data_IF_282584241041
#
_entry.id   IF_282584241041
#
_cell.length_a   1.000
_cell.length_b   1.000
_cell.length_c   1.000
_cell.angle_alpha   90.00
_cell.angle_beta   90.00
_cell.angle_gamma   90.00
#
_symmetry.space_group_name_H-M   'P 1'
#
loop_
_entity.id
_entity.type
_entity.pdbx_description
1 polymer ?
#
# COMPACT_ATOMS: atom_id res chain seq x y z
N UNK A 1 -12.63 4.05 -19.16
CA UNK A 1 -13.85 5.15 -19.03
C UNK A 1 -14.71 4.30 -19.97
N UNK A 2 -16.24 4.10 -19.26
CA UNK A 2 -17.37 3.60 -19.98
C UNK A 2 -18.24 5.08 -19.75
N UNK A 3 -19.19 5.08 -20.79
CA UNK A 3 -20.48 6.31 -20.93
C UNK A 3 -21.14 5.44 -20.78
N UNK A 4 -22.06 6.16 -19.99
CA UNK A 4 -23.67 5.52 -19.50
C UNK A 4 -24.35 6.96 -19.99
N UNK A 5 -25.13 6.67 -21.19
CA UNK A 5 -26.64 7.87 -20.99
C UNK A 5 -27.61 7.57 -21.65
N UNK A 6 -28.59 8.42 -21.12
CA UNK A 6 -30.10 7.57 -21.66
C UNK A 6 -30.37 8.68 -23.28
N UNK A 7 -29.52 9.37 -24.14
CA UNK A 7 -29.83 10.10 -24.81
C UNK A 7 -29.21 9.06 -26.23
N UNK A 8 -29.63 9.26 -27.22
CA UNK A 8 -29.84 8.67 -28.50
C UNK A 8 -28.58 7.97 -29.15
N UNK A 9 -28.24 6.82 -29.51
CA UNK A 9 -27.11 6.35 -29.53
C UNK A 9 -26.38 7.09 -30.84
N UNK A 10 -26.62 7.95 -31.88
CA UNK A 10 -25.61 8.64 -32.75
C UNK A 10 -25.40 9.77 -32.12
N UNK A 11 -26.05 10.44 -31.36
CA UNK A 11 -25.37 11.64 -30.50
C UNK A 11 -24.09 11.47 -29.39
N UNK A 12 -24.62 10.43 -28.91
CA UNK A 12 -23.89 9.67 -27.85
C UNK A 12 -22.51 9.24 -28.71
N UNK A 13 -22.29 8.36 -29.54
CA UNK A 13 -21.27 8.11 -30.40
C UNK A 13 -20.46 9.35 -30.60
N UNK A 14 -21.30 10.04 -31.59
CA UNK A 14 -20.51 11.67 -31.94
C UNK A 14 -19.73 11.82 -30.71
N UNK A 15 -20.29 12.51 -29.66
CA UNK A 15 -19.66 13.22 -28.69
C UNK A 15 -18.13 12.11 -28.17
N UNK A 16 -19.09 11.05 -27.94
CA UNK A 16 -17.79 10.40 -27.16
C UNK A 16 -16.45 10.28 -28.51
N UNK A 17 -16.23 9.88 -29.61
CA UNK A 17 -15.49 10.57 -30.20
C UNK A 17 -15.03 11.37 -30.09
N UNK A 18 -15.76 12.57 -30.50
CA UNK A 18 -15.16 14.31 -30.56
C UNK A 18 -14.26 14.60 -29.23
N UNK A 19 -14.49 13.47 -27.83
CA UNK A 19 -13.73 13.97 -27.13
C UNK A 19 -12.44 12.80 -26.82
N UNK A 20 -12.47 12.10 -27.96
CA UNK A 20 -11.51 10.97 -28.20
C UNK A 20 -11.89 9.64 -27.14
N UNK A 21 -12.74 9.46 -26.68
CA UNK A 21 -13.34 7.85 -26.68
C UNK A 21 -13.73 7.31 -27.27
N UNK A 22 -13.68 5.75 -26.55
CA UNK A 22 -13.55 4.44 -28.40
C UNK A 22 -15.31 4.69 -27.50
N UNK A 23 -15.58 4.41 -29.09
CA UNK A 23 -17.33 4.03 -29.56
C UNK A 23 -17.34 2.63 -30.13
N UNK A 24 -16.08 1.72 -29.69
CA UNK A 24 -16.67 0.70 -31.39
C UNK A 24 -17.62 -0.39 -30.72
N UNK A 25 -17.89 -0.24 -29.28
CA UNK A 25 -18.36 -1.43 -29.36
C UNK A 25 -19.89 -0.65 -27.97
N UNK A 26 -20.91 -0.33 -28.76
CA UNK A 26 -22.42 0.33 -28.20
C UNK A 26 -23.67 -1.03 -27.46
N UNK A 27 -23.89 -0.56 -26.45
CA UNK A 27 -24.95 -1.26 -26.01
C UNK A 27 -26.30 -0.41 -26.22
N UNK A 28 -27.05 -0.63 -26.36
CA UNK A 28 -28.70 -0.40 -25.88
C UNK A 28 -29.27 -0.49 -24.51
N UNK A 29 -30.26 0.25 -23.90
CA UNK A 29 -31.36 -0.16 -23.17
C UNK A 29 -32.46 -1.41 -23.15
N UNK A 30 -32.34 -1.37 -25.38
CA UNK A 30 -33.26 -2.54 -25.29
C UNK A 30 -32.19 -4.19 -25.58
N UNK A 31 -30.74 -3.87 -25.71
CA UNK A 31 -30.32 -4.83 -25.90
C UNK A 31 -29.78 -5.57 -24.40
N UNK A 32 -29.77 -4.34 -23.28
CA UNK A 32 -29.60 -4.40 -21.74
C UNK A 32 -30.59 -5.36 -21.12
N UNK A 33 -31.89 -5.16 -21.80
CA UNK A 33 -32.82 -5.63 -21.22
C UNK A 33 -33.28 -7.17 -21.55
N UNK A 34 -33.19 -7.61 -22.93
CA UNK A 34 -32.66 -8.87 -23.27
C UNK A 34 -31.51 -10.00 -22.83
N UNK A 35 -30.43 -9.39 -22.10
CA UNK A 35 -29.34 -9.95 -21.45
C UNK A 35 -29.72 -10.54 -20.33
N UNK A 36 -29.47 -11.50 -20.29
CA UNK A 36 -29.75 -12.21 -18.55
C UNK A 36 -28.63 -11.77 -17.98
N UNK A 37 -28.28 -11.91 -16.41
CA UNK A 37 -27.52 -11.11 -15.90
C UNK A 37 -25.89 -11.51 -15.89
N UNK A 38 -25.71 -13.24 -15.78
CA UNK A 38 -24.59 -13.97 -16.22
C UNK A 38 -23.85 -13.19 -18.39
N UNK A 39 -24.85 -13.15 -19.07
CA UNK A 39 -24.58 -12.36 -20.11
C UNK A 39 -24.02 -10.91 -20.33
N UNK A 40 -24.62 -10.09 -19.25
CA UNK A 40 -24.52 -9.08 -18.71
C UNK A 40 -22.85 -8.70 -18.23
N UNK A 41 -22.76 -9.95 -17.62
CA UNK A 41 -21.15 -9.62 -16.95
C UNK A 41 -20.38 -9.93 -17.94
N UNK A 42 -20.53 -10.94 -18.93
CA UNK A 42 -19.56 -11.23 -19.97
C UNK A 42 -19.70 -10.09 -20.81
N UNK A 43 -20.22 -9.10 -21.42
CA UNK A 43 -20.69 -7.85 -22.40
C UNK A 43 -19.99 -6.58 -21.54
N UNK A 44 -20.42 -6.42 -20.44
CA UNK A 44 -20.27 -5.25 -19.93
C UNK A 44 -18.78 -4.63 -19.66
N UNK A 45 -17.86 -5.59 -19.87
CA UNK A 45 -16.52 -5.42 -19.84
C UNK A 45 -16.02 -5.25 -21.25
N UNK A 46 -16.52 -5.34 -22.46
CA UNK A 46 -16.11 -5.50 -23.63
C UNK A 46 -16.96 -4.39 -24.16
N UNK A 47 -17.94 -3.48 -23.44
CA UNK A 47 -18.71 -2.12 -24.13
C UNK A 47 -18.33 -0.93 -23.82
N UNK A 48 -18.00 -0.10 -24.47
CA UNK A 48 -17.80 1.36 -24.57
C UNK A 48 -18.35 2.42 -23.93
N UNK A 49 -19.60 1.52 -24.61
CA UNK A 49 -21.24 2.90 -24.63
C UNK A 49 -21.94 2.29 -24.30
N UNK A 50 -23.05 3.10 -23.47
CA UNK A 50 -24.38 2.44 -22.99
C UNK A 50 -24.98 3.88 -23.63
N UNK A 51 -26.32 3.28 -24.18
CA UNK A 51 -27.21 4.18 -24.69
C UNK A 51 -28.80 4.05 -24.61
N UNK A 52 -29.43 4.80 -24.59
CA UNK A 52 -30.88 4.78 -24.82
C UNK A 52 -30.89 4.05 -23.18
N UNK A 53 -30.43 4.30 -22.75
CA UNK A 53 -30.51 3.52 -20.62
C UNK A 53 -31.69 3.62 -19.77
N UNK A 54 -32.28 3.44 -18.95
CA UNK A 54 -32.92 3.57 -18.39
C UNK A 54 -32.01 3.72 -17.07
N UNK A 55 -33.08 4.59 -15.79
CA UNK A 55 -32.23 4.74 -14.31
C UNK A 55 -31.83 3.64 -13.83
N UNK A 56 -32.84 2.58 -13.29
CA UNK A 56 -32.87 1.21 -12.97
C UNK A 56 -31.04 0.43 -13.94
N UNK A 57 -31.57 0.83 -14.82
CA UNK A 57 -30.15 -0.30 -15.98
C UNK A 57 -28.52 0.76 -15.71
N UNK A 58 -28.79 1.72 -15.15
CA UNK A 58 -27.05 1.81 -14.92
C UNK A 58 -27.17 1.72 -13.35
N UNK A 59 -28.10 1.51 -12.46
CA UNK A 59 -27.27 0.76 -11.17
C UNK A 59 -27.02 -0.79 -11.90
N UNK A 60 -27.85 -1.64 -12.52
CA UNK A 60 -27.54 -2.74 -13.26
C UNK A 60 -26.23 -2.88 -13.67
N UNK A 61 -25.72 -1.78 -14.20
CA UNK A 61 -24.46 -2.04 -15.24
C UNK A 61 -22.89 -1.58 -14.26
N UNK A 62 -23.07 -0.72 -13.24
CA UNK A 62 -22.11 -0.56 -12.11
C UNK A 62 -22.28 -1.88 -11.11
N UNK A 63 -23.30 -2.34 -10.94
CA UNK A 63 -23.33 -3.55 -9.84
C UNK A 63 -22.36 -5.06 -10.81
N UNK A 64 -22.86 -4.99 -12.05
CA UNK A 64 -21.73 -5.88 -13.07
C UNK A 64 -20.81 -5.74 -13.14
N UNK A 65 -19.92 -4.72 -12.99
CA UNK A 65 -18.58 -4.23 -13.35
C UNK A 65 -18.07 -4.38 -12.20
N UNK A 66 -18.70 -4.25 -10.96
CA UNK A 66 -17.87 -4.35 -9.48
C UNK A 66 -18.28 -5.94 -9.23
N UNK A 67 -19.45 -6.75 -10.15
CA UNK A 67 -19.54 -8.27 -9.68
C UNK A 67 -18.13 -8.77 -10.50
N UNK A 68 -17.78 -8.30 -11.39
CA UNK A 68 -16.95 -8.55 -12.07
C UNK A 68 -15.02 -8.44 -11.65
N UNK A 69 -15.63 -7.62 -10.17
CA UNK A 69 -13.84 -7.59 -9.47
C UNK A 69 -13.16 -6.36 -9.93
N UNK A 70 -13.92 -5.18 -10.35
CA UNK A 70 -13.33 -4.11 -10.65
C UNK A 70 -14.12 -2.98 -9.21
N UNK A 71 -12.74 -2.00 -9.08
CA UNK A 71 -13.19 -0.59 -8.74
C UNK A 71 -14.06 0.47 -9.43
N UNK A 72 -15.13 0.80 -9.17
CA UNK A 72 -15.89 1.26 -10.05
C UNK A 72 -16.40 2.86 -10.00
N UNK A 73 -15.32 3.67 -9.87
CA UNK A 73 -16.10 5.22 -9.74
C UNK A 73 -17.30 5.35 -10.32
N UNK A 74 -18.51 6.36 -9.70
CA UNK A 74 -19.25 6.24 -10.97
C UNK A 74 -19.41 8.22 -11.09
N UNK A 75 -19.93 8.97 -12.24
CA UNK A 75 -19.95 10.37 -12.08
C UNK A 75 -21.38 10.89 -12.82
N UNK A 76 -22.31 11.70 -11.83
CA UNK A 76 -23.33 11.73 -12.30
C UNK A 76 -24.06 13.10 -11.58
N UNK A 77 -25.04 13.76 -12.13
CA UNK A 77 -25.29 15.09 -11.83
C UNK A 77 -26.82 15.09 -11.99
N UNK A 78 -27.66 13.60 -12.02
CA UNK A 78 -28.95 13.98 -12.41
C UNK A 78 -29.88 13.07 -10.97
N UNK A 79 -31.16 13.34 -11.11
CA UNK A 79 -32.05 12.25 -10.21
C UNK A 79 -31.81 10.93 -10.30
N UNK A 80 -31.87 10.60 -11.75
CA UNK A 80 -31.57 9.27 -12.44
C UNK A 80 -30.14 8.26 -12.50
N UNK A 81 -29.20 9.35 -11.93
CA UNK A 81 -28.30 8.57 -11.28
C UNK A 81 -27.66 8.55 -10.06
N UNK A 82 -28.04 8.89 -9.24
CA UNK A 82 -28.45 8.87 -7.88
C UNK A 82 -28.75 7.06 -7.36
N UNK A 83 -29.18 6.22 -8.28
CA UNK A 83 -29.06 4.75 -7.48
C UNK A 83 -27.34 4.23 -7.68
N UNK A 84 -26.92 4.96 -9.47
CA UNK A 84 -26.01 4.15 -9.56
C UNK A 84 -24.86 5.04 -8.86
N UNK A 85 -24.81 6.26 -8.03
CA UNK A 85 -23.99 6.82 -7.56
C UNK A 85 -23.68 5.98 -5.96
N UNK A 86 -25.19 5.72 -5.49
CA UNK A 86 -25.34 4.73 -4.16
C UNK A 86 -24.51 3.29 -4.48
N UNK A 87 -24.87 3.11 -5.68
CA UNK A 87 -23.82 1.53 -5.78
C UNK A 87 -22.52 1.93 -6.20
N UNK A 88 -21.84 2.73 -6.87
CA UNK A 88 -20.90 2.62 -6.84
C UNK A 88 -19.58 2.69 -5.33
N UNK A 89 -18.52 2.14 -6.08
CA UNK A 89 -17.35 1.71 -5.00
C UNK A 89 -17.03 3.47 -4.78
N UNK A 90 -16.93 4.13 -5.21
CA UNK A 90 -16.93 5.72 -5.58
C UNK A 90 -17.88 6.46 -6.15
N UNK A 91 -18.90 7.33 -5.36
CA UNK A 91 -19.93 8.47 -6.05
C UNK A 91 -19.28 9.71 -6.10
N UNK A 92 -19.87 10.28 -7.26
CA UNK A 92 -19.17 11.49 -7.51
C UNK A 92 -20.03 12.13 -8.66
N UNK A 93 -19.88 13.41 -7.69
CA UNK A 93 -20.86 14.34 -7.98
C UNK A 93 -20.41 16.13 -8.53
N UNK A 94 -21.12 16.75 -8.63
CA UNK A 94 -21.06 17.92 -9.37
C UNK A 94 -21.14 19.34 -8.14
N UNK A 95 -21.04 20.00 -7.73
CA UNK A 95 -21.64 21.03 -6.75
C UNK A 95 -23.04 21.91 -7.11
N UNK A 96 -22.86 21.85 -8.50
CA UNK A 96 -24.54 22.58 -9.28
C UNK A 96 -25.41 20.90 -9.68
N UNK A 97 -25.33 20.15 -9.19
CA UNK A 97 -26.19 19.05 -9.44
C UNK A 97 -27.51 19.27 -8.34
N UNK A 98 -28.38 18.42 -8.70
CA UNK A 98 -29.63 18.08 -7.83
C UNK A 98 -29.11 18.05 -6.44
N UNK A 99 -30.23 18.20 -5.37
CA UNK A 99 -29.88 17.78 -4.05
C UNK A 99 -29.46 15.64 -3.89
N UNK A 100 -30.81 15.26 -4.48
CA UNK A 100 -30.69 14.13 -4.46
C UNK A 100 -28.94 13.02 -4.97
N UNK A 101 -28.54 13.96 -6.00
CA UNK A 101 -27.08 13.69 -6.71
C UNK A 101 -26.00 13.92 -5.80
N UNK A 102 -26.12 14.95 -4.87
CA UNK A 102 -24.82 15.59 -4.16
C UNK A 102 -24.96 14.58 -3.01
N UNK A 103 -26.08 14.76 -2.60
CA UNK A 103 -26.45 13.39 -1.19
C UNK A 103 -26.09 12.04 -1.03
N UNK A 104 -26.33 11.39 -2.53
CA UNK A 104 -26.01 10.47 -2.90
C UNK A 104 -24.19 9.75 -3.22
N UNK A 105 -23.49 11.08 -3.41
CA UNK A 105 -22.30 11.24 -3.72
C UNK A 105 -20.73 11.10 -2.76
N UNK A 106 -20.20 10.56 -2.89
CA UNK A 106 -18.92 10.73 -1.63
C UNK A 106 -17.87 11.76 -2.15
N UNK A 107 -18.20 12.15 -3.20
CA UNK A 107 -17.30 13.37 -3.58
C UNK A 107 -17.85 14.19 -4.66
N UNK A 108 -17.99 15.65 -4.05
CA UNK A 108 -18.72 16.02 -4.63
C UNK A 108 -17.46 17.48 -5.51
N UNK A 109 -17.33 18.04 -6.77
CA UNK A 109 -16.68 18.43 -7.42
C UNK A 109 -16.80 19.92 -7.17
N UNK A 110 -16.44 20.78 -6.44
CA UNK A 110 -16.58 22.00 -6.38
C UNK A 110 -16.58 22.94 -7.44
N UNK A 111 -15.60 22.58 -8.28
CA UNK A 111 -15.19 23.28 -9.66
C UNK A 111 -15.48 22.04 -11.03
N UNK A 112 -16.29 22.43 -11.78
CA UNK A 112 -16.11 21.38 -13.05
C UNK A 112 -15.40 21.02 -13.91
N UNK A 113 -13.88 20.47 -13.54
CA UNK A 113 -12.98 20.22 -13.95
C UNK A 113 -12.70 18.73 -13.73
N UNK A 114 -12.60 17.34 -14.27
CA UNK A 114 -12.03 16.71 -14.72
C UNK A 114 -10.78 16.60 -14.38
N UNK A 115 -9.51 17.30 -14.61
CA UNK A 115 -8.36 17.40 -14.78
C UNK A 115 -7.93 17.13 -12.77
N UNK A 116 -9.39 17.54 -11.55
CA UNK A 116 -8.80 17.27 -10.09
C UNK A 116 -9.41 15.51 -10.36
N UNK A 117 -10.63 15.30 -10.74
CA UNK A 117 -10.42 13.68 -10.66
C UNK A 117 -9.11 12.85 -10.95
N UNK A 118 -8.70 12.97 -12.27
CA UNK A 118 -6.91 12.88 -12.41
C UNK A 118 -6.22 12.73 -11.30
N UNK A 119 -5.79 13.85 -10.74
CA UNK A 119 -5.30 14.38 -9.82
C UNK A 119 -5.54 13.98 -8.26
N UNK A 120 -6.67 13.73 -8.30
CA UNK A 120 -7.35 13.04 -7.17
C UNK A 120 -7.03 11.17 -7.35
N UNK A 121 -6.99 10.81 -8.33
CA UNK A 121 -6.68 9.33 -8.33
C UNK A 121 -5.32 8.73 -8.43
N UNK A 122 -4.00 10.05 -8.81
CA UNK A 122 -2.94 9.70 -8.68
C UNK A 122 -2.18 9.82 -7.24
N UNK A 123 -3.09 11.00 -6.63
CA UNK A 123 -2.94 11.12 -5.08
C UNK A 123 -3.69 9.92 -4.30
N UNK A 124 -4.25 9.56 -4.60
CA UNK A 124 -5.08 8.27 -3.98
C UNK A 124 -4.13 7.06 -4.53
N UNK A 125 -3.46 6.35 -5.43
CA UNK A 125 -2.53 6.07 -5.54
C UNK A 125 -1.61 6.08 -4.97
N UNK A 126 -0.61 7.62 -4.68
CA UNK A 126 0.46 7.54 -3.67
C UNK A 126 -0.30 7.44 -2.69
N UNK A 127 -1.20 7.58 -1.78
CA UNK A 127 -1.35 7.01 -0.57
C UNK A 127 -1.80 5.62 0.17
N UNK A 128 -2.30 4.84 -1.29
CA UNK A 128 -2.51 3.25 -1.20
C UNK A 128 -1.05 3.25 -1.08
N UNK A 129 -0.09 3.52 -2.23
CA UNK A 129 1.49 2.53 -1.66
C UNK A 129 1.94 3.33 -0.49
N UNK A 130 1.84 4.13 -0.04
CA UNK A 130 2.30 4.92 1.43
C UNK A 130 1.62 3.92 2.12
N UNK A 131 0.56 4.01 2.61
CA UNK A 131 0.01 2.79 3.40
C UNK A 131 0.59 1.34 3.44
N UNK A 132 0.46 0.76 2.07
CA UNK A 132 1.51 -0.42 1.90
C UNK A 132 2.72 -0.42 2.48
N UNK A 133 3.68 0.49 1.92
CA UNK A 133 4.74 0.42 2.57
C UNK A 133 4.49 0.75 4.31
N UNK A 134 3.94 1.52 5.04
CA UNK A 134 3.79 1.41 6.83
C UNK A 134 3.53 -0.06 6.68
N UNK A 135 2.46 -0.46 6.41
CA UNK A 135 1.69 -1.79 7.12
C UNK A 135 3.07 -2.77 6.97
N UNK A 136 3.60 -3.13 5.69
CA UNK A 136 4.77 -3.91 5.25
C UNK A 136 6.36 -3.79 6.42
N UNK A 137 6.05 -2.61 6.71
CA UNK A 137 6.97 -2.16 7.34
C UNK A 137 7.12 -2.47 9.08
N UNK A 138 6.17 -2.03 9.61
CA UNK A 138 5.58 -2.54 10.70
C UNK A 138 5.10 -3.61 11.42
N UNK A 139 4.52 -4.26 10.20
CA UNK A 139 3.83 -5.81 10.24
C UNK A 139 5.45 -6.66 10.44
N UNK A 140 6.36 -6.11 9.52
CA UNK A 140 7.63 -7.27 9.33
C UNK A 140 8.31 -6.73 10.76
N UNK A 141 8.79 -5.79 11.04
CA UNK A 141 9.40 -5.62 12.40
C UNK A 141 8.89 -5.83 13.80
N UNK A 142 7.67 -6.06 13.59
CA UNK A 142 6.51 -6.35 14.72
C UNK A 142 6.84 -8.30 14.90
N UNK A 143 6.98 -8.40 14.14
CA UNK A 143 7.13 -10.39 13.76
C UNK A 143 8.61 -10.66 13.94
N UNK A 144 9.49 -9.67 13.52
CA UNK A 144 11.04 -9.82 13.96
C UNK A 144 11.18 -10.14 15.99
N UNK A 145 11.04 -8.79 16.12
CA UNK A 145 10.84 -8.41 17.69
C UNK A 145 10.39 -9.89 18.48
N UNK A 146 8.67 -9.95 18.04
CA UNK A 146 8.19 -11.34 18.38
C UNK A 146 8.89 -12.18 18.48
N UNK A 147 9.51 -12.93 17.36
CA UNK A 147 10.15 -14.44 17.50
C UNK A 147 11.90 -14.07 18.07
N UNK A 148 12.23 -12.76 18.19
CA UNK A 148 13.66 -12.76 18.53
C UNK A 148 13.12 -12.92 20.31
N UNK A 149 12.17 -12.14 20.64
CA UNK A 149 11.76 -12.14 22.05
C UNK A 149 11.67 -12.99 22.58
N UNK A 150 10.59 -14.24 21.87
CA UNK A 150 10.24 -15.79 22.30
C UNK A 150 11.82 -16.38 22.10
N UNK A 151 11.95 -16.77 21.14
CA UNK A 151 13.37 -17.46 21.39
C UNK A 151 13.64 -16.79 22.23
N UNK A 152 14.22 -16.08 22.35
CA UNK A 152 15.81 -15.43 23.41
C UNK A 152 14.82 -15.50 24.84
N UNK A 153 14.25 -15.29 25.39
CA UNK A 153 13.14 -15.81 26.48
C UNK A 153 13.36 -17.38 27.15
N UNK A 154 13.27 -18.30 25.75
CA UNK A 154 13.48 -19.41 26.15
C UNK A 154 15.38 -19.86 26.97
N UNK A 155 16.38 -19.23 26.20
CA UNK A 155 17.74 -19.01 26.79
C UNK A 155 18.08 -18.17 28.13
N UNK A 156 17.57 -17.32 28.34
CA UNK A 156 17.95 -16.12 28.99
C UNK A 156 17.42 -16.64 30.25
N UNK A 157 17.19 -15.90 31.31
CA UNK A 157 17.40 -16.10 32.59
C UNK A 157 16.19 -14.66 33.38
N UNK A 158 16.21 -14.07 32.28
CA UNK A 158 15.82 -12.88 32.36
C UNK A 158 15.08 -12.30 31.05
N UNK A 159 13.94 -11.28 31.32
CA UNK A 159 13.13 -10.63 30.12
C UNK A 159 14.01 -10.17 29.24
N UNK A 160 14.09 -10.41 27.52
CA UNK A 160 15.08 -9.41 26.54
C UNK A 160 14.99 -7.83 26.77
N UNK A 161 13.30 -7.70 26.85
CA UNK A 161 12.99 -6.53 26.95
C UNK A 161 11.87 -6.25 27.94
N UNK A 162 12.04 -4.78 28.60
CA UNK A 162 11.32 -4.80 29.93
C UNK A 162 9.87 -4.44 29.01
N UNK A 163 8.47 -4.43 29.66
CA UNK A 163 7.14 -3.93 29.01
C UNK A 163 7.02 -2.39 28.41
N UNK A 164 7.77 -1.49 30.11
CA UNK A 164 8.21 -0.41 29.56
C UNK A 164 8.78 0.21 28.16
N UNK A 165 9.72 -0.42 28.43
CA UNK A 165 10.70 -0.33 27.19
C UNK A 165 10.12 -0.75 25.28
N UNK A 166 9.82 -2.26 25.38
CA UNK A 166 8.73 -2.02 24.26
C UNK A 166 7.89 -1.05 23.79
N UNK A 167 7.23 -0.51 25.07
CA UNK A 167 5.83 0.57 24.56
C UNK A 167 6.74 2.10 24.26
N UNK A 168 7.72 2.56 24.70
CA UNK A 168 8.84 3.51 24.80
C UNK A 168 9.21 3.10 23.18
N UNK A 169 9.83 1.80 22.59
CA UNK A 169 10.49 1.19 21.68
C UNK A 169 9.34 1.74 20.01
N UNK A 170 8.42 1.19 20.64
CA UNK A 170 7.11 1.41 19.42
C UNK A 170 6.62 2.72 19.05
N UNK A 171 6.39 3.44 20.47
CA UNK A 171 6.37 4.92 20.34
C UNK A 171 6.91 6.33 19.46
N UNK A 172 8.32 5.58 19.68
CA UNK A 172 9.02 6.04 18.90
C UNK A 172 9.70 5.82 17.74
N UNK A 173 9.38 4.45 17.49
CA UNK A 173 9.62 3.97 15.99
C UNK A 173 8.17 4.21 15.24
N UNK A 174 7.40 4.76 15.86
CA UNK A 174 5.92 5.15 15.01
C UNK A 174 6.10 7.08 14.80
N UNK A 175 6.83 7.45 15.41
CA UNK A 175 6.66 9.08 15.16
C UNK A 175 7.04 9.37 13.59
N UNK A 176 8.91 8.55 12.80
CA UNK A 176 8.44 8.76 11.46
C UNK A 176 7.67 7.89 10.68
N UNK A 177 7.25 7.26 11.73
CA UNK A 177 5.97 6.10 10.23
C UNK A 177 4.55 7.29 10.15
N UNK A 178 4.85 8.44 10.87
CA UNK A 178 3.53 8.89 10.22
C UNK A 178 4.04 9.78 9.29
N UNK A 179 5.49 10.16 8.85
CA UNK A 179 5.71 10.62 7.79
C UNK A 179 6.26 9.95 6.68
N UNK A 180 5.78 8.64 6.60
CA UNK A 180 5.34 7.49 5.32
C UNK A 180 4.21 7.96 4.62
N UNK A 181 3.46 8.86 5.23
CA UNK A 181 1.96 9.57 4.29
C UNK A 181 2.45 10.22 3.47
N UNK A 182 3.53 11.28 3.81
CA UNK A 182 4.22 12.33 3.16
C UNK A 182 5.16 11.70 2.09
N UNK A 183 5.12 10.50 2.21
CA UNK A 183 6.77 10.10 1.28
C UNK A 183 6.29 10.02 -0.63
N UNK A 184 7.86 10.17 -0.89
CA UNK A 184 7.84 9.84 -2.30
C UNK A 184 7.49 8.24 -2.71
N UNK A 185 6.78 8.08 -3.49
CA UNK A 185 6.33 7.06 -4.73
C UNK A 185 7.19 7.01 -5.81
N UNK A 186 7.66 5.66 -5.93
CA UNK A 186 8.53 5.46 -7.71
C UNK A 186 7.09 5.65 -8.49
N UNK A 187 7.36 5.95 -9.80
CA UNK A 187 6.75 6.09 -10.91
C UNK A 187 5.81 5.16 -11.16
N UNK A 188 6.68 3.73 -11.13
CA UNK A 188 6.16 2.54 -11.73
C UNK A 188 5.61 2.33 -10.73
N UNK A 189 5.23 2.60 -9.32
CA UNK A 189 4.37 1.73 -8.71
C UNK A 189 2.58 2.97 -8.61
N UNK A 190 2.68 4.25 -9.54
CA UNK A 190 1.50 4.89 -9.99
C UNK A 190 0.56 4.57 -10.80
N UNK A 191 1.75 4.04 -12.04
CA UNK A 191 1.05 3.35 -13.45
C UNK A 191 -0.27 2.80 -13.63
N UNK A 192 -0.15 1.85 -12.58
CA UNK A 192 -1.64 1.05 -12.00
C UNK A 192 -2.24 1.11 -11.41
N UNK A 193 -3.70 0.84 -10.96
CA UNK A 193 -4.26 0.25 -9.99
C UNK A 193 -3.57 -0.67 -9.17
N UNK A 194 -3.41 -0.84 -7.39
CA UNK A 194 -3.03 -1.87 -6.70
C UNK A 194 -4.22 -1.99 -5.92
N UNK A 195 -4.15 -3.36 -5.67
CA UNK A 195 -4.73 -3.90 -4.66
C UNK A 195 -4.84 -4.38 -3.74
N UNK A 196 -5.01 -4.76 -2.80
CA UNK A 196 -4.98 -5.16 -1.20
C UNK A 196 -4.22 -6.60 -1.44
N UNK A 197 -2.93 -7.02 -1.02
CA UNK A 197 -2.53 -8.42 -1.38
C UNK A 197 -1.83 -8.90 -0.03
N UNK A 198 -2.30 -9.47 1.09
CA UNK A 198 -2.25 -10.24 2.24
C UNK A 198 -0.76 -11.44 2.00
N UNK A 199 -1.04 -12.00 1.07
CA UNK A 199 -0.10 -12.78 0.79
C UNK A 199 1.49 -12.08 0.10
N UNK A 200 1.08 -11.07 -0.36
CA UNK A 200 2.48 -10.21 -0.72
C UNK A 200 3.22 -9.49 0.80
N UNK A 201 2.22 -9.44 1.77
CA UNK A 201 2.62 -8.33 3.35
C UNK A 201 3.21 -9.72 3.90
N UNK A 202 2.61 -11.11 3.96
CA UNK A 202 2.73 -12.56 4.91
C UNK A 202 4.35 -12.74 4.26
N UNK A 203 4.65 -12.78 2.82
CA UNK A 203 5.92 -13.01 2.21
C UNK A 203 6.89 -12.01 2.72
N UNK A 204 6.67 -10.59 2.57
CA UNK A 204 7.81 -9.29 3.12
C UNK A 204 8.06 -9.63 4.67
N UNK A 205 6.88 -9.93 5.24
CA UNK A 205 6.64 -10.09 6.77
C UNK A 205 7.89 -10.98 7.44
N UNK A 206 7.75 -12.43 6.19
CA UNK A 206 8.36 -13.61 6.77
C UNK A 206 9.90 -13.23 6.16
N UNK A 207 10.12 -12.89 5.60
CA UNK A 207 11.33 -12.56 4.57
C UNK A 207 12.57 -11.83 5.59
N UNK A 208 11.96 -10.13 5.80
CA UNK A 208 12.19 -9.50 6.59
C UNK A 208 12.69 -9.09 7.87
N UNK A 209 11.29 -9.89 8.86
CA UNK A 209 11.30 -10.32 9.85
C UNK A 209 12.26 -11.40 10.40
N UNK A 210 12.56 -12.78 9.74
CA UNK A 210 13.78 -13.85 9.69
C UNK A 210 15.06 -12.87 9.76
N UNK A 211 15.30 -11.76 8.90
CA UNK A 211 16.35 -11.14 8.36
C UNK A 211 16.78 -10.42 9.56
N UNK A 212 15.89 -9.74 10.79
CA UNK A 212 15.19 -9.14 11.82
C UNK A 212 15.75 -9.68 12.47
N UNK A 213 15.55 -10.88 13.32
CA UNK A 213 15.21 -11.64 13.72
C UNK A 213 16.82 -12.15 14.26
N UNK A 214 17.85 -12.83 12.59
CA UNK A 214 19.01 -12.65 12.48
C UNK A 214 20.30 -11.82 13.27
N UNK A 215 19.76 -10.75 12.89
CA UNK A 215 20.89 -9.23 13.38
C UNK A 215 20.53 -9.15 15.46
N UNK A 216 19.01 -9.68 15.47
CA UNK A 216 18.45 -9.91 17.04
C UNK A 216 19.79 -10.44 17.62
N UNK A 217 19.63 -11.78 17.17
CA UNK A 217 20.66 -13.03 18.06
C UNK A 217 22.06 -12.76 17.99
N UNK A 218 22.46 -12.38 16.64
CA UNK A 218 23.85 -11.54 16.52
C UNK A 218 24.03 -10.50 17.92
N UNK A 219 23.53 -9.80 17.92
CA UNK A 219 23.43 -8.69 19.41
C UNK A 219 23.08 -9.44 20.36
N UNK A 220 22.15 -10.23 20.22
CA UNK A 220 22.25 -10.93 21.79
C UNK A 220 23.59 -11.99 22.06
N UNK A 221 24.19 -12.57 21.07
CA UNK A 221 25.34 -13.38 21.25
C UNK A 221 26.76 -12.24 21.08
N UNK A 222 26.50 -11.32 20.70
CA UNK A 222 27.59 -9.89 21.33
C UNK A 222 27.45 -9.80 22.47
N UNK A 223 26.37 -9.49 22.79
CA UNK A 223 26.17 -9.04 24.64
C UNK A 223 26.55 -9.42 25.63
N UNK A 224 26.04 -10.96 25.06
CA UNK A 224 26.43 -12.42 26.37
C UNK A 224 27.85 -12.58 26.38
N UNK A 225 28.57 -12.72 25.27
CA UNK A 225 29.71 -13.41 25.02
C UNK A 225 30.66 -12.68 24.86
N UNK A 226 30.29 -11.63 24.20
CA UNK A 226 31.78 -10.35 23.94
C UNK A 226 31.61 -9.40 25.16
N UNK A 227 30.74 -8.67 25.05
CA UNK A 227 29.71 -7.51 26.29
C UNK A 227 30.25 -8.09 27.28
N UNK A 228 29.76 -9.14 27.43
CA UNK A 228 29.22 -9.88 29.26
C UNK A 228 28.53 -9.11 30.12
N UNK A 229 27.36 -8.78 29.22
CA UNK A 229 26.43 -7.51 30.04
C UNK A 229 25.32 -8.10 30.92
N UNK A 230 25.40 -6.65 31.90
CA UNK A 230 24.11 -7.32 32.74
C UNK A 230 23.04 -7.33 32.43
N UNK A 231 21.62 -7.38 32.99
CA UNK A 231 20.59 -8.00 32.54
C UNK A 231 20.21 -6.54 32.03
N UNK A 232 20.40 -5.45 33.01
CA UNK A 232 19.64 -4.38 32.46
C UNK A 232 20.59 -3.69 31.37
N UNK A 233 21.98 -3.91 31.23
CA UNK A 233 23.07 -3.04 30.30
C UNK A 233 22.27 -4.01 28.40
N UNK A 234 21.66 -5.84 28.60
CA UNK A 234 21.34 -6.13 27.75
C UNK A 234 20.03 -5.56 27.38
N UNK A 235 19.43 -5.56 28.34
CA UNK A 235 17.83 -4.79 27.73
C UNK A 235 17.63 -3.43 27.52
N UNK A 236 19.09 -2.36 27.42
CA UNK A 236 19.32 -1.26 27.46
C UNK A 236 19.41 -1.27 25.86
N UNK A 237 20.72 -2.20 25.72
CA UNK A 237 21.34 -2.27 24.33
C UNK A 237 20.61 -2.67 23.42
N UNK A 238 19.57 -3.78 23.57
CA UNK A 238 18.80 -4.40 22.37
C UNK A 238 17.45 -3.65 22.28
N UNK A 239 17.10 -2.61 23.20
CA UNK A 239 16.42 -1.02 23.06
C UNK A 239 17.26 -0.13 22.31
N UNK A 240 17.97 0.08 22.28
CA UNK A 240 18.74 1.34 20.67
C UNK A 240 18.66 0.23 19.78
N UNK A 241 19.23 -0.94 19.91
CA UNK A 241 19.94 -1.56 18.69
C UNK A 241 18.18 -1.99 17.90
N UNK A 242 17.33 -2.48 18.38
CA UNK A 242 15.79 -2.59 17.92
C UNK A 242 15.18 -1.19 17.34
N UNK A 243 15.55 -0.31 18.15
CA UNK A 243 15.03 1.16 17.59
C UNK A 243 15.48 1.38 16.59
N UNK A 244 16.81 1.35 16.50
CA UNK A 244 18.04 1.64 15.45
C UNK A 244 17.82 1.17 14.03
N UNK A 245 17.21 -0.23 14.20
CA UNK A 245 17.07 -1.59 13.01
C UNK A 245 15.97 -1.14 12.37
N UNK A 246 14.64 -0.56 13.31
CA UNK A 246 13.40 0.02 12.55
C UNK A 246 13.34 0.94 12.51
N UNK A 247 13.99 1.60 12.69
CA UNK A 247 14.50 3.26 11.95
C UNK A 247 14.61 3.20 10.44
N UNK A 248 16.15 2.02 10.50
CA UNK A 248 16.98 1.91 9.14
C UNK A 248 16.20 1.08 8.55
N UNK A 249 15.22 0.40 8.77
CA UNK A 249 14.52 -0.40 7.59
C UNK A 249 13.52 0.30 7.04
N UNK A 250 12.69 1.53 7.65
CA UNK A 250 11.83 2.46 6.96
C UNK A 250 12.67 3.36 5.82
N UNK A 251 14.04 3.48 5.99
CA UNK A 251 14.80 4.15 4.84
C UNK A 251 14.99 3.06 3.59
N UNK A 252 15.04 2.04 3.84
CA UNK A 252 15.42 1.27 3.21
C UNK A 252 14.01 0.62 1.96
N UNK A 253 13.48 -0.02 2.73
CA UNK A 253 12.31 -0.39 2.14
C UNK A 253 10.93 0.34 1.62
N UNK A 254 11.62 1.59 2.09
CA UNK A 254 9.90 2.81 1.21
C UNK A 254 10.33 3.08 -0.39
N UNK A 255 11.28 2.47 -1.00
CA UNK A 255 11.72 2.29 -2.60
C UNK A 255 11.54 0.94 -2.78
N UNK A 256 11.47 0.40 -4.21
CA UNK A 256 11.62 -1.07 -4.54
C UNK A 256 13.18 -0.54 -4.99
N UNK A 257 13.44 0.50 -5.64
CA UNK A 257 14.89 0.58 -6.07
C UNK A 257 15.95 0.63 -5.06
N UNK A 258 17.23 0.98 -5.15
CA UNK A 258 18.19 1.37 -4.06
C UNK A 258 17.87 2.45 -3.15
N UNK A 259 18.28 2.65 -2.06
CA UNK A 259 17.96 3.08 -0.87
C UNK A 259 18.64 4.61 -1.59
N UNK A 260 19.25 5.07 -2.01
CA UNK A 260 20.07 5.94 -2.84
C UNK A 260 19.49 6.64 -3.81
N UNK A 261 18.48 5.87 -4.73
CA UNK A 261 18.23 6.19 -6.15
C UNK A 261 16.92 6.95 -5.38
N UNK A 262 16.28 7.06 -4.41
CA UNK A 262 15.33 7.67 -3.93
C UNK A 262 15.16 8.61 -3.04
N UNK A 263 15.07 9.78 -2.79
CA UNK A 263 14.80 10.28 -2.06
C UNK A 263 13.80 10.37 -0.97
N UNK A 264 13.79 10.33 0.58
CA UNK A 264 13.11 10.43 1.45
C UNK A 264 12.26 11.51 1.74
N UNK A 265 11.15 11.82 1.93
CA UNK A 265 10.55 13.30 2.27
C UNK A 265 11.42 13.35 3.44
N UNK A 266 11.47 15.22 3.38
CA UNK A 266 12.22 15.86 4.41
C UNK A 266 11.92 15.64 5.77
N UNK A 267 10.21 15.43 5.83
CA UNK A 267 9.79 15.25 7.05
C UNK A 267 10.60 13.78 8.01
N UNK A 268 10.55 12.89 7.09
CA UNK A 268 10.76 11.33 7.04
C UNK A 268 12.20 10.95 7.60
N UNK A 269 13.33 11.98 6.50
CA UNK A 269 14.47 11.94 6.61
C UNK A 269 14.89 12.93 8.36
N UNK A 270 14.38 13.63 8.56
CA UNK A 270 14.30 14.49 9.84
C UNK A 270 13.87 13.99 11.30
N UNK A 271 12.49 13.15 11.44
CA UNK A 271 12.02 12.80 12.21
C UNK A 271 12.68 11.30 12.13
N UNK A 272 13.16 10.58 11.38
CA UNK A 272 14.15 9.28 11.52
C UNK A 272 15.49 9.63 12.25
N UNK A 273 15.95 10.94 12.03
CA UNK A 273 17.71 11.59 12.00
C UNK A 273 17.12 11.58 13.62
N UNK A 274 16.15 12.50 14.41
CA UNK A 274 15.98 12.89 15.33
C UNK A 274 15.47 11.83 16.32
N UNK A 275 14.22 10.99 16.18
CA UNK A 275 14.54 9.79 16.76
C UNK A 275 15.78 9.11 17.04
N UNK A 276 15.96 8.92 16.23
CA UNK A 276 17.75 7.43 15.59
C UNK A 276 18.95 8.45 17.00
N UNK A 277 18.91 10.02 16.85
CA UNK A 277 19.68 10.61 17.91
C UNK A 277 19.15 10.36 19.53
N UNK A 278 18.31 10.65 19.79
CA UNK A 278 17.21 10.50 20.95
C UNK A 278 17.69 8.76 21.10
N UNK A 279 17.41 7.77 20.51
CA UNK A 279 17.61 5.93 21.07
C UNK A 279 18.67 6.05 21.64
N UNK A 280 19.69 6.56 20.78
CA UNK A 280 21.50 6.52 21.02
C UNK A 280 21.27 7.51 22.55
N UNK A 281 20.74 8.58 22.99
CA UNK A 281 20.76 9.70 23.98
C UNK A 281 20.06 9.18 25.22
N UNK A 282 18.75 8.52 25.16
CA UNK A 282 17.59 8.05 25.82
C UNK A 282 18.91 7.52 27.35
N UNK A 283 19.61 6.54 27.03
CA UNK A 283 20.13 6.18 28.54
C UNK A 283 20.90 6.12 29.19
N UNK A 284 21.34 7.66 28.44
CA UNK A 284 22.19 8.71 29.24
C UNK A 284 21.69 10.24 30.04
N UNK A 285 19.70 10.33 29.41
CA UNK A 285 19.29 11.04 30.70
C UNK A 285 18.83 10.65 31.96
N UNK A 286 18.64 11.95 32.83
CA UNK A 286 18.61 12.26 34.08
C UNK A 286 17.48 10.83 34.41
N UNK A 287 15.94 10.66 33.17
CA UNK A 287 14.67 9.89 33.30
C UNK A 287 15.56 8.64 33.35
N UNK A 288 16.56 7.75 32.37
CA UNK A 288 16.68 6.69 31.97
C UNK A 288 16.50 5.86 33.04
N UNK A 289 16.60 5.91 34.47
CA UNK A 289 16.42 4.83 35.24
C UNK A 289 15.07 4.81 35.34
N UNK A 290 13.77 5.30 35.24
CA UNK A 290 12.74 5.39 35.21
C UNK A 290 12.08 4.02 34.06
N UNK A 291 12.81 3.80 32.93
CA UNK A 291 12.85 2.76 31.88
C UNK A 291 13.53 1.31 32.15
N UNK A 292 14.40 1.78 33.41
CA UNK A 292 15.82 0.67 33.59
C UNK A 292 16.71 0.66 32.79
N UNK A 293 17.06 1.72 32.23
CA UNK A 293 18.04 1.76 31.49
C UNK A 293 19.63 2.11 32.24
N UNK A 294 20.24 1.85 31.90
CA UNK A 294 22.08 2.21 32.26
C UNK A 294 22.40 2.66 31.01
N UNK A 295 24.07 3.40 31.09
CA UNK A 295 24.55 3.83 30.32
C UNK A 295 25.36 2.60 29.56
N UNK A 296 25.04 2.51 28.55
CA UNK A 296 26.16 1.93 27.34
C UNK A 296 27.55 2.08 27.59
N UNK A 297 28.86 1.14 27.88
CA UNK A 297 30.14 1.61 27.21
C UNK A 297 29.99 1.66 26.32
N UNK A 298 30.96 2.58 25.57
CA UNK A 298 31.55 3.17 23.99
C UNK A 298 31.79 1.26 23.08
N UNK A 299 32.52 0.63 23.89
CA UNK A 299 32.65 -0.53 23.08
C UNK A 299 31.39 -1.33 22.20
N UNK A 300 30.83 -1.24 23.56
CA UNK A 300 29.38 -1.82 23.06
C UNK A 300 28.53 -1.02 22.53
N UNK A 301 28.23 0.70 22.53
CA UNK A 301 27.87 1.04 21.53
C UNK A 301 28.50 0.67 20.07
N UNK A 302 29.47 1.18 20.27
CA UNK A 302 30.15 0.97 18.40
C UNK A 302 29.76 -0.71 17.91
N UNK A 303 29.94 -1.44 18.82
CA UNK A 303 29.13 -2.97 18.36
C UNK A 303 27.83 -2.94 18.03
N UNK A 304 26.83 -2.26 18.57
CA UNK A 304 25.84 -2.29 18.42
C UNK A 304 25.76 -1.50 16.52
N UNK A 305 25.92 -0.25 16.88
CA UNK A 305 26.43 0.59 15.07
C UNK A 305 26.77 -0.43 13.96
N UNK A 306 28.02 -0.73 14.58
CA UNK A 306 28.54 -2.08 13.43
C UNK A 306 27.43 -3.30 13.17
N UNK A 307 26.73 -3.58 14.06
CA UNK A 307 25.59 -4.54 13.74
C UNK A 307 24.47 -3.93 12.95
N UNK A 308 24.02 -2.57 13.43
CA UNK A 308 22.95 -2.05 12.46
C UNK A 308 23.76 -1.63 11.28
N UNK A 309 24.63 -1.23 10.79
CA UNK A 309 25.07 -1.14 9.51
C UNK A 309 24.97 -2.44 8.78
N UNK A 310 25.55 -3.76 9.12
CA UNK A 310 25.34 -4.76 8.93
C UNK A 310 24.05 -5.16 8.03
N UNK A 311 23.21 -5.09 8.90
CA UNK A 311 22.28 -5.14 9.17
C UNK A 311 21.63 -4.34 7.80
N UNK A 312 21.48 -3.20 7.70
CA UNK A 312 21.19 -2.12 6.61
C UNK A 312 21.80 -2.82 5.35
N UNK A 313 23.11 -3.37 4.94
CA UNK A 313 23.59 -3.90 3.79
C UNK A 313 22.56 -4.90 3.30
N UNK A 314 22.37 -6.11 4.46
CA UNK A 314 21.67 -7.45 4.56
C UNK A 314 20.25 -7.46 4.22
N UNK A 315 19.58 -6.30 4.70
CA UNK A 315 18.31 -5.48 4.56
C UNK A 315 18.23 -5.41 2.94
N UNK A 316 19.30 -4.29 2.43
CA UNK A 316 19.33 -4.00 1.06
C UNK A 316 19.38 -5.38 -0.22
N UNK A 317 20.04 -6.57 0.48
CA UNK A 317 20.14 -7.15 -0.76
C UNK A 317 19.19 -8.20 -0.45
N UNK A 318 18.67 -8.36 0.70
CA UNK A 318 17.39 -8.70 0.67
C UNK A 318 15.80 -8.48 0.04
N UNK A 319 16.32 -7.00 -0.28
CA UNK A 319 15.31 -6.33 -0.62
C UNK A 319 15.39 -6.39 -2.32
N UNK A 320 16.47 -6.15 -2.60
CA UNK A 320 16.49 -6.55 -3.97
C UNK A 320 16.42 -7.88 -4.49
N UNK A 321 16.85 -8.64 -3.76
CA UNK A 321 16.54 -10.50 -3.85
C UNK A 321 14.79 -10.61 -3.56
N UNK A 322 13.68 -9.83 -3.22
CA UNK A 322 12.90 -9.39 -2.69
C UNK A 322 11.95 -9.47 -3.92
N UNK A 323 12.23 -8.54 -4.58
CA UNK A 323 11.39 -7.59 -5.71
C UNK A 323 11.92 -8.16 -7.14
N UNK A 324 13.03 -8.46 -7.07
CA UNK A 324 13.82 -9.14 -7.93
C UNK A 324 12.94 -10.60 -8.29
N UNK A 325 12.56 -11.40 -7.62
CA UNK A 325 11.30 -12.58 -7.36
C UNK A 325 10.14 -11.86 -7.94
N UNK A 326 9.81 -11.04 -7.17
CA UNK A 326 8.32 -10.52 -7.48
C UNK A 326 8.02 -10.31 -8.81
N UNK A 327 8.76 -9.48 -9.23
CA UNK A 327 8.86 -9.00 -10.94
C UNK A 327 9.02 -10.29 -11.52
N UNK A 328 9.71 -11.33 -11.85
CA UNK A 328 9.44 -12.47 -12.23
C UNK A 328 8.35 -13.56 -12.10
N UNK A 329 8.06 -13.57 -11.10
CA UNK A 329 6.69 -13.88 -10.57
C UNK A 329 5.17 -13.30 -11.45
N UNK A 330 5.26 -11.66 -11.63
CA UNK A 330 4.58 -10.97 -12.28
C UNK A 330 4.59 -11.17 -13.78
N UNK A 331 6.09 -10.87 -14.33
CA UNK A 331 5.83 -11.13 -15.98
C UNK A 331 5.44 -12.86 -15.86
N UNK A 332 5.99 -14.00 -15.15
CA UNK A 332 5.32 -15.24 -15.66
C UNK A 332 3.28 -15.21 -15.76
N UNK A 333 3.04 -14.56 -14.69
CA UNK A 333 1.72 -14.18 -14.93
C UNK A 333 1.04 -14.18 -16.19
N UNK A 334 1.78 -12.64 -16.77
CA UNK A 334 1.58 -12.09 -17.27
C UNK A 334 1.97 -12.55 -18.85
N UNK A 335 2.56 -13.74 -19.04
CA UNK A 335 2.80 -14.11 -19.85
C UNK A 335 2.11 -15.50 -19.97
N UNK A 336 1.69 -16.02 -19.00
CA UNK A 336 0.38 -16.89 -18.81
C UNK A 336 -0.78 -16.72 -19.86
N UNK A 337 -1.57 -15.40 -19.35
CA UNK A 337 -2.66 -14.47 -19.45
C UNK A 337 -2.83 -13.80 -20.72
N UNK A 338 -1.26 -13.88 -21.23
CA UNK A 338 -1.62 -13.66 -23.27
C UNK A 338 -1.59 -14.70 -23.94
N UNK A 339 -1.12 -15.72 -23.42
CA UNK A 339 -1.14 -17.15 -23.99
C UNK A 339 -2.81 -17.38 -23.77
N UNK A 340 -3.25 -17.23 -23.02
CA UNK A 340 -4.40 -17.77 -22.97
C UNK A 340 -5.20 -16.77 -23.63
N UNK A 341 -5.35 -15.68 -23.50
CA UNK A 341 -5.95 -14.62 -24.71
C UNK A 341 -5.91 -15.14 -26.26
N UNK A 342 -4.44 -15.29 -26.60
CA UNK A 342 -4.37 -15.71 -27.89
C UNK A 342 -4.81 -16.65 -28.26
N UNK A 343 -5.14 -17.83 -27.29
CA UNK A 343 -5.84 -19.14 -27.78
C UNK A 343 -7.40 -19.43 -27.45
N UNK A 344 -8.10 -18.09 -27.43
CA UNK A 344 -9.21 -17.96 -27.25
C UNK A 344 -9.32 -17.66 -28.60
N UNK A 345 -10.24 -18.06 -29.73
CA UNK A 345 -10.25 -18.25 -30.95
C UNK A 345 -11.59 -16.42 -31.07
N UNK A 346 -11.34 -16.09 -31.80
CA UNK A 346 -12.32 -14.67 -31.90
C UNK A 346 -13.47 -15.68 -32.25
N UNK A 347 -14.38 -15.32 -31.77
CA UNK A 347 -15.68 -15.87 -31.95
C UNK A 347 -16.22 -14.82 -33.30
N UNK A 348 -15.97 -15.53 -34.52
CA UNK A 348 -16.77 -14.30 -35.97
C UNK A 348 -17.89 -14.71 -35.53
N UNK A 349 -18.02 -13.27 -35.31
CA UNK A 349 -20.33 -13.21 -35.61
C UNK A 349 -20.71 -13.02 -36.92
N UNK A 350 -21.16 -13.85 -37.09
CA UNK A 350 -22.13 -14.24 -38.32
C UNK A 350 -22.45 -12.76 -38.94
N UNK A 351 -22.43 -12.01 -39.63
CA UNK A 351 -22.83 -11.15 -40.83
C UNK A 351 -24.06 -11.24 -41.34
N UNK A 352 -25.24 -10.59 -40.77
CA UNK A 352 -26.40 -10.74 -41.37
C UNK A 352 -26.61 -9.02 -41.04
#
# INVERSE_FOLDING_TARGET
>A
VKVISGDNRYVAAHLAQAIGLRADRIMTGEDLSKLTKSALFAGVQHTDLFVEIDPNQKERIVQALRSRGHVVGYLGDGINDAPALHEADIGISVDSAVDVAREAADIILLKQDLGVLVRGVDDGRKTFANTMKYISITTSANFGNMISMAVASLFLPFLPLLAKQILLNNFLSDVPSLAIASDNVDPDQLRRPRHWDIRFVRRFMISFGLVSSLFDFATFAFLLFFARATEAAFQTAWFVESLLTELAIVLIVRTHRAFWASRPSPLLAWLTLAVGIIAIMIPYLPFAAWFGFVPLPPPVLAGLVAITALYLLASEATKRWFFGQENRKSHRKWAGQAIERAAKPHAAYPKS
#
